data_IF_823624810504
#
_entry.id   IF_823624810504
#
_cell.length_a   1.000
_cell.length_b   1.000
_cell.length_c   1.000
_cell.angle_alpha   90.00
_cell.angle_beta   90.00
_cell.angle_gamma   90.00
#
_symmetry.space_group_name_H-M   'P 1'
#
loop_
_entity.id
_entity.type
_entity.pdbx_description
1 polymer ?
#
# COMPACT_ATOMS: atom_id res chain seq x y z
N UNK A 1 -1.33 -12.73 16.01
CA UNK A 1 -2.51 -12.51 14.91
C UNK A 1 -2.09 -11.57 14.16
N UNK A 2 -2.06 -11.31 12.92
CA UNK A 2 -1.71 -10.04 11.99
C UNK A 2 -3.04 -9.62 12.16
N UNK A 3 -3.43 -8.96 12.87
CA UNK A 3 -4.36 -8.20 12.95
C UNK A 3 -4.59 -7.10 11.87
N UNK A 4 -5.72 -7.13 10.69
CA UNK A 4 -6.60 -5.99 9.95
C UNK A 4 -5.66 -4.76 10.10
N UNK A 5 -5.95 -4.26 11.37
CA UNK A 5 -4.86 -3.02 11.94
C UNK A 5 -3.99 -3.01 11.74
N UNK A 6 -3.15 -3.72 11.43
CA UNK A 6 -1.56 -3.66 11.29
C UNK A 6 -1.44 -3.35 9.40
N UNK A 7 -2.06 -4.22 8.79
CA UNK A 7 -1.84 -4.13 7.34
C UNK A 7 -3.07 -2.99 7.23
N UNK A 8 -4.02 -1.97 7.40
CA UNK A 8 -4.28 -0.93 7.11
C UNK A 8 -3.51 0.06 7.51
N UNK A 9 -2.57 -0.18 8.79
CA UNK A 9 -1.63 0.54 9.09
C UNK A 9 -0.26 0.98 7.93
N UNK A 10 -0.02 -0.01 7.59
CA UNK A 10 0.94 -0.25 6.49
C UNK A 10 0.59 0.31 5.03
N UNK A 11 -0.70 -0.04 4.68
CA UNK A 11 -1.76 0.59 3.57
C UNK A 11 -1.36 2.73 3.88
N UNK A 12 -2.08 3.05 4.40
CA UNK A 12 -2.10 4.57 4.66
C UNK A 12 -0.37 4.57 4.77
N UNK A 13 0.35 4.23 5.70
CA UNK A 13 1.83 4.60 5.38
C UNK A 13 2.46 4.49 4.21
N UNK A 14 1.80 3.58 3.06
CA UNK A 14 2.57 3.23 1.61
C UNK A 14 1.77 4.35 0.95
N UNK A 15 0.61 4.62 1.70
CA UNK A 15 -0.33 6.00 0.41
C UNK A 15 -0.03 7.30 0.52
N UNK A 16 0.57 7.38 1.92
CA UNK A 16 1.38 8.67 1.67
C UNK A 16 2.75 8.57 1.30
N UNK A 17 3.31 7.50 1.63
CA UNK A 17 4.97 7.36 0.49
C UNK A 17 4.99 7.85 -0.74
N UNK A 18 3.60 7.09 -1.40
CA UNK A 18 3.71 7.03 -2.74
C UNK A 18 3.02 8.12 -3.61
N UNK A 19 2.34 9.43 -2.45
CA UNK A 19 1.77 10.62 -3.10
C UNK A 19 3.20 11.32 -2.64
N UNK A 20 4.12 11.26 -1.72
CA UNK A 20 4.78 12.13 -1.82
C UNK A 20 5.90 11.56 -2.78
N UNK A 21 6.26 10.32 -3.05
CA UNK A 21 7.33 10.16 -4.53
C UNK A 21 7.27 10.92 -5.35
N UNK A 22 5.18 10.35 -5.69
CA UNK A 22 4.92 10.80 -6.86
C UNK A 22 4.77 11.87 -7.49
N UNK A 23 4.53 13.42 -5.91
CA UNK A 23 4.83 14.58 -6.07
C UNK A 23 6.46 15.13 -6.77
N UNK A 24 7.32 14.28 -5.88
CA UNK A 24 8.69 14.67 -5.83
C UNK A 24 9.22 14.13 -7.49
N UNK A 25 8.90 13.09 -7.68
CA UNK A 25 9.27 12.45 -8.79
C UNK A 25 8.12 11.94 -10.26
N UNK A 26 7.32 12.41 -9.71
CA UNK A 26 6.12 11.90 -11.01
C UNK A 26 5.73 10.24 -10.52
N UNK A 27 4.24 10.27 -11.15
CA UNK A 27 3.65 8.78 -11.12
C UNK A 27 4.22 8.00 -12.07
N UNK A 28 5.12 8.33 -13.41
CA UNK A 28 5.80 6.92 -13.70
C UNK A 28 7.00 6.16 -13.34
N UNK A 29 7.91 7.13 -12.19
CA UNK A 29 9.13 6.77 -11.38
C UNK A 29 8.97 5.35 -11.23
N UNK A 30 10.05 5.04 -11.04
CA UNK A 30 10.04 3.55 -11.03
C UNK A 30 9.71 3.09 -9.85
N UNK A 31 10.34 4.45 -8.59
CA UNK A 31 9.97 4.12 -7.00
C UNK A 31 8.31 4.56 -6.71
N UNK A 32 7.69 5.10 -7.70
CA UNK A 32 6.22 5.70 -7.66
C UNK A 32 5.49 4.26 -8.24
N UNK A 33 6.15 3.53 -9.40
CA UNK A 33 5.15 2.03 -9.67
C UNK A 33 5.50 0.93 -8.41
N UNK A 34 7.03 1.18 -8.01
CA UNK A 34 7.22 -0.05 -7.15
C UNK A 34 6.24 0.34 -5.43
N UNK A 35 5.75 1.32 -5.30
CA UNK A 35 4.83 1.49 -3.74
C UNK A 35 3.84 1.51 -4.55
N UNK A 36 2.99 1.53 -5.62
CA UNK A 36 1.92 1.56 -6.22
C UNK A 36 1.87 -0.06 -6.24
N UNK A 37 2.53 -0.34 -6.80
CA UNK A 37 2.60 -2.39 -6.72
C UNK A 37 2.36 -3.11 -5.02
N UNK A 38 3.25 -2.54 -4.30
CA UNK A 38 3.38 -2.75 -3.04
C UNK A 38 2.09 -2.79 -2.61
N UNK A 39 1.14 -1.29 -2.41
CA UNK A 39 0.07 -1.22 -2.05
C UNK A 39 -1.17 -2.01 -2.37
N UNK A 40 -0.76 -2.08 -3.32
CA UNK A 40 -1.98 -3.12 -4.91
C UNK A 40 -2.02 -4.50 -3.59
N UNK A 41 -1.13 -5.29 -3.50
CA UNK A 41 -0.53 -6.12 -2.61
C UNK A 41 -1.18 -6.29 -1.29
N UNK A 42 -0.71 -5.22 -0.39
CA UNK A 42 -1.53 -5.39 0.73
C UNK A 42 -2.70 -5.06 0.79
N UNK A 43 -3.55 -4.12 -0.13
CA UNK A 43 -4.67 -4.03 -0.30
C UNK A 43 -5.26 -5.59 -0.52
N UNK A 44 -4.80 -6.32 -1.66
CA UNK A 44 -5.57 -7.70 -1.87
C UNK A 44 -5.47 -8.64 -0.66
N UNK A 45 -4.17 -8.30 0.44
CA UNK A 45 -4.22 -9.15 1.41
C UNK A 45 -4.70 -9.03 2.79
N UNK A 46 -5.52 -7.53 2.62
CA UNK A 46 -6.43 -7.23 3.19
C UNK A 46 -7.52 -7.69 3.70
N UNK A 47 -8.10 -7.59 2.05
CA UNK A 47 -9.39 -8.20 1.01
C UNK A 47 -9.48 -9.75 1.25
N UNK A 48 -8.31 -10.45 1.62
CA UNK A 48 -8.04 -11.73 2.14
C UNK A 48 -8.06 -12.30 3.17
N UNK A 49 -7.17 -11.79 4.26
CA UNK A 49 -7.97 -11.51 5.44
C UNK A 49 -9.17 -11.36 6.17
N UNK A 50 -9.65 -10.36 5.19
CA UNK A 50 -11.11 -9.91 5.85
C UNK A 50 -12.01 -11.11 5.58
N UNK A 51 -12.10 -11.48 4.43
CA UNK A 51 -12.88 -12.72 3.74
C UNK A 51 -12.95 -14.14 4.28
N UNK A 52 -11.44 -14.26 4.61
CA UNK A 52 -11.34 -15.86 5.55
C UNK A 52 -11.91 -15.53 6.88
N UNK A 53 -12.76 -14.30 7.30
CA UNK A 53 -13.20 -14.19 8.78
C UNK A 53 -14.95 -14.02 9.04
#
# INVERSE_FOLDING_TARGET
MESTENILSRIEFLRKKMTDVALQKGFTDNESVYISQELDRLLNLYEKVKQEK
#
